data_IF_857139285512
#
_entry.id   IF_857139285512
#
_cell.length_a   1.000
_cell.length_b   1.000
_cell.length_c   1.000
_cell.angle_alpha   90.00
_cell.angle_beta   90.00
_cell.angle_gamma   90.00
#
_symmetry.space_group_name_H-M   'P 1'
#
loop_
_entity.id
_entity.type
_entity.pdbx_description
1 polymer ?
#
# COMPACT_ATOMS: atom_id res chain seq x y z
N UNK A 1 26.81 -4.42 21.26
CA UNK A 1 25.82 -4.00 21.82
C UNK A 1 25.33 -2.07 21.29
N UNK A 2 26.29 -1.75 22.08
CA UNK A 2 26.03 -0.09 21.82
C UNK A 2 26.37 0.34 20.39
N UNK A 3 26.96 -0.28 19.57
CA UNK A 3 27.47 -0.04 18.21
C UNK A 3 26.52 -0.45 17.55
N UNK A 4 25.70 -1.46 17.30
CA UNK A 4 24.32 -2.30 16.73
C UNK A 4 23.27 -1.35 16.90
N UNK A 5 23.27 -0.83 18.08
CA UNK A 5 22.00 0.36 18.65
C UNK A 5 22.30 1.46 18.25
N UNK A 6 23.56 2.13 18.11
CA UNK A 6 23.84 3.56 16.92
C UNK A 6 23.61 3.17 15.61
N UNK A 7 23.63 2.08 15.33
CA UNK A 7 23.57 1.62 13.49
C UNK A 7 22.47 1.67 13.41
N UNK A 8 21.41 1.33 13.73
CA UNK A 8 20.11 0.76 13.60
C UNK A 8 19.25 2.16 13.89
N UNK A 9 20.04 3.19 15.31
CA UNK A 9 19.51 4.79 15.11
C UNK A 9 19.52 5.36 13.90
N UNK A 10 21.19 5.21 13.57
CA UNK A 10 21.95 5.54 12.19
C UNK A 10 21.26 5.52 10.91
N UNK A 11 20.73 3.77 10.77
CA UNK A 11 19.43 3.92 9.77
C UNK A 11 18.03 4.26 9.91
N UNK A 12 17.37 4.47 11.12
CA UNK A 12 16.32 5.43 11.26
C UNK A 12 16.71 6.92 10.96
N UNK A 13 17.62 7.25 11.44
CA UNK A 13 17.96 8.83 10.72
C UNK A 13 18.55 9.49 9.44
N UNK A 14 18.51 8.21 9.08
CA UNK A 14 19.45 8.59 7.45
C UNK A 14 18.49 8.44 6.38
N UNK A 15 16.77 8.18 6.74
CA UNK A 15 15.61 8.63 6.06
C UNK A 15 15.34 10.46 5.38
N UNK A 16 16.77 10.98 4.98
CA UNK A 16 16.64 12.22 3.98
C UNK A 16 15.55 11.96 3.13
N UNK A 17 14.26 12.65 3.24
CA UNK A 17 12.88 12.91 2.42
C UNK A 17 13.78 13.25 1.20
N UNK A 18 13.38 12.05 -0.14
CA UNK A 18 13.62 12.22 -1.09
C UNK A 18 11.82 11.56 -1.85
N UNK A 19 11.71 12.79 -2.38
CA UNK A 19 10.31 12.58 -3.52
C UNK A 19 10.03 11.38 -4.22
N UNK A 20 9.71 9.93 -3.75
CA UNK A 20 9.28 9.16 -4.87
C UNK A 20 7.97 8.62 -4.45
N UNK A 21 7.46 9.42 -5.13
CA UNK A 21 5.59 8.83 -4.48
C UNK A 21 5.52 7.99 -5.82
N UNK A 22 4.92 6.63 -4.95
CA UNK A 22 4.86 5.37 -5.19
C UNK A 22 4.11 4.97 -3.88
N UNK A 23 3.22 5.50 -3.36
CA UNK A 23 1.96 4.80 -3.09
C UNK A 23 1.27 6.19 -3.10
N UNK A 24 0.83 6.60 -4.09
CA UNK A 24 -0.42 7.71 -4.89
C UNK A 24 -1.38 8.39 -3.84
N UNK A 25 -0.42 9.57 -3.77
CA UNK A 25 -1.69 10.95 -3.34
C UNK A 25 -2.85 11.44 -4.19
N UNK A 26 -2.80 10.22 -5.72
CA UNK A 26 -4.12 10.69 -6.44
C UNK A 26 -5.12 9.82 -5.73
N UNK A 27 -4.82 8.75 -5.63
CA UNK A 27 -5.88 7.84 -5.43
C UNK A 27 -5.80 7.63 -3.56
N UNK A 28 -6.24 8.24 -2.59
CA UNK A 28 -6.03 8.37 -1.42
C UNK A 28 -6.52 7.17 -0.50
N UNK A 29 -7.20 6.55 -1.13
CA UNK A 29 -8.34 5.29 -0.85
C UNK A 29 -7.64 3.92 -1.06
N UNK A 30 -7.72 2.74 -0.73
CA UNK A 30 -7.69 1.41 -1.12
C UNK A 30 -8.56 0.61 -0.39
N UNK A 31 -9.15 -0.72 -0.76
CA UNK A 31 -9.63 -1.74 -0.70
C UNK A 31 -9.46 -2.92 -0.65
N UNK A 32 -8.84 -3.90 0.18
CA UNK A 32 -8.23 -5.06 0.13
C UNK A 32 -9.30 -5.96 0.19
N UNK A 33 -9.57 -7.06 -0.29
CA UNK A 33 -10.26 -8.66 0.45
C UNK A 33 -9.63 -9.67 -0.17
N UNK A 34 -9.03 -10.57 0.82
CA UNK A 34 -8.30 -11.34 0.45
C UNK A 34 -8.71 -12.29 1.63
N UNK A 35 -7.56 -13.36 1.32
CA UNK A 35 -7.41 -14.91 2.74
C UNK A 35 -6.42 -14.21 3.88
N UNK A 36 -6.64 -14.66 5.03
CA UNK A 36 -5.58 -15.01 6.03
C UNK A 36 -5.09 -15.98 6.45
N UNK A 37 -4.03 -16.68 6.64
CA UNK A 37 -3.69 -17.48 7.64
C UNK A 37 -3.07 -17.37 9.32
N UNK A 38 -3.39 -17.80 9.76
CA UNK A 38 -3.15 -17.83 11.37
C UNK A 38 -2.17 -18.80 11.49
N UNK A 39 -0.90 -18.24 12.33
CA UNK A 39 -0.15 -19.68 12.42
C UNK A 39 0.66 -19.18 13.90
N UNK A 40 0.24 -20.12 15.23
CA UNK A 40 0.10 -20.06 16.33
C UNK A 40 2.10 -19.75 16.78
N UNK A 41 2.34 -19.02 17.15
CA UNK A 41 3.83 -18.90 17.46
C UNK A 41 4.66 -19.87 18.26
N UNK A 42 5.61 -20.65 18.37
CA UNK A 42 6.52 -21.10 18.71
C UNK A 42 8.05 -21.06 18.91
N UNK A 43 8.62 -20.91 19.98
CA UNK A 43 10.05 -21.00 20.68
C UNK A 43 10.81 -19.33 21.16
N UNK A 44 11.57 -19.65 21.76
CA UNK A 44 12.37 -18.04 22.50
C UNK A 44 13.11 -17.61 21.77
N UNK A 45 13.96 -17.95 21.26
CA UNK A 45 14.99 -17.52 20.20
C UNK A 45 14.67 -17.14 18.61
N UNK A 46 15.67 -16.66 18.36
CA UNK A 46 15.54 -15.49 16.91
C UNK A 46 15.57 -17.07 15.88
N UNK A 47 16.57 -17.83 16.10
CA UNK A 47 16.87 -18.67 15.08
C UNK A 47 15.05 -19.66 14.53
N UNK A 48 14.81 -20.00 15.70
CA UNK A 48 13.47 -21.10 15.70
C UNK A 48 12.46 -19.95 15.30
N UNK A 49 12.43 -18.24 15.46
CA UNK A 49 11.03 -17.47 15.29
C UNK A 49 11.44 -17.26 13.63
N UNK A 50 12.67 -17.66 13.45
CA UNK A 50 12.60 -17.26 11.23
C UNK A 50 12.57 -18.82 10.73
N UNK A 51 12.32 -20.02 11.41
CA UNK A 51 12.14 -21.20 10.91
C UNK A 51 10.70 -21.37 10.89
N UNK A 52 10.39 -21.00 12.55
CA UNK A 52 8.62 -20.83 12.13
C UNK A 52 7.99 -20.12 11.50
N UNK A 53 8.44 -19.08 11.14
CA UNK A 53 7.64 -18.18 10.27
C UNK A 53 7.84 -17.99 8.89
N UNK A 54 8.95 -19.40 8.13
CA UNK A 54 8.96 -19.84 7.61
C UNK A 54 8.52 -21.04 6.75
N UNK A 55 7.65 -21.80 8.61
CA UNK A 55 7.30 -23.18 8.12
C UNK A 55 5.82 -23.35 7.62
N UNK A 56 5.42 -24.28 7.63
CA UNK A 56 4.02 -24.57 7.02
C UNK A 56 3.52 -25.29 7.57
N UNK A 57 3.63 -25.99 8.66
CA UNK A 57 3.18 -27.32 9.67
C UNK A 57 1.87 -27.18 10.44
N UNK A 58 1.69 -26.03 10.71
CA UNK A 58 0.37 -25.11 11.57
C UNK A 58 -0.13 -23.95 10.92
N UNK A 59 0.13 -23.97 9.96
CA UNK A 59 -1.24 -22.92 9.09
C UNK A 59 -2.65 -23.28 9.73
N UNK A 60 -3.37 -22.41 9.68
CA UNK A 60 -4.45 -22.40 10.13
C UNK A 60 -5.13 -21.32 8.45
N UNK A 61 -5.43 -22.27 7.41
CA UNK A 61 -5.91 -21.60 6.17
C UNK A 61 -7.79 -21.68 5.90
N UNK A 62 -8.12 -20.80 6.40
CA UNK A 62 -9.72 -20.71 5.66
C UNK A 62 -9.51 -20.19 4.11
N UNK A 63 -9.87 -21.15 3.38
CA UNK A 63 -9.94 -21.29 2.09
C UNK A 63 -10.74 -19.98 1.19
N UNK A 64 -11.61 -19.09 2.24
CA UNK A 64 -12.66 -18.04 1.95
C UNK A 64 -12.00 -16.86 2.22
N UNK A 65 -12.47 -16.10 1.99
CA UNK A 65 -12.55 -14.39 1.81
C UNK A 65 -12.93 -14.05 3.46
N UNK A 66 -11.56 -13.85 4.15
CA UNK A 66 -11.43 -13.70 5.40
C UNK A 66 -10.88 -12.81 5.97
N UNK A 67 -10.53 -11.60 5.11
CA UNK A 67 -10.12 -10.49 5.88
C UNK A 67 -10.17 -9.92 4.82
N UNK A 68 -10.52 -8.38 5.35
CA UNK A 68 -10.77 -7.10 4.39
C UNK A 68 -10.34 -5.82 5.24
N UNK A 69 -9.59 -5.31 3.87
CA UNK A 69 -9.11 -3.85 4.73
C UNK A 69 -9.52 -2.43 3.98
N UNK A 70 -9.51 -1.58 4.63
CA UNK A 70 -9.67 -0.68 3.92
C UNK A 70 -8.45 0.61 4.64
N UNK A 71 -7.66 1.28 3.42
CA UNK A 71 -6.67 1.75 3.73
C UNK A 71 -6.59 3.57 3.31
N UNK A 72 -6.25 4.11 3.44
CA UNK A 72 -6.27 5.58 3.56
C UNK A 72 -4.62 6.55 3.68
N UNK A 73 -4.22 6.45 2.32
CA UNK A 73 -2.77 7.42 2.24
C UNK A 73 -3.21 8.81 3.01
N UNK A 74 -2.12 8.98 3.99
CA UNK A 74 -2.00 10.27 4.49
C UNK A 74 -0.65 11.24 3.89
N UNK A 75 0.22 11.10 3.83
CA UNK A 75 1.19 12.21 3.50
C UNK A 75 2.46 11.17 3.73
N UNK A 76 3.80 11.88 2.85
CA UNK A 76 5.33 11.14 3.10
C UNK A 76 5.21 9.58 3.02
N UNK A 77 4.32 8.60 2.70
CA UNK A 77 4.60 7.51 2.49
C UNK A 77 4.06 6.54 3.42
N UNK A 78 3.30 7.65 4.43
CA UNK A 78 2.49 6.84 5.78
C UNK A 78 0.94 6.86 5.16
N UNK A 79 0.34 5.77 5.52
CA UNK A 79 -0.69 5.06 5.55
C UNK A 79 -1.48 4.52 6.48
N UNK A 80 -3.03 4.39 6.82
CA UNK A 80 -3.48 4.30 8.02
C UNK A 80 -4.43 3.12 7.38
N UNK A 81 -4.32 1.92 7.90
CA UNK A 81 -5.10 0.55 7.88
C UNK A 81 -5.76 0.41 8.51
N UNK A 82 -6.91 0.48 8.54
CA UNK A 82 -8.21 -0.66 9.25
C UNK A 82 -8.51 -1.97 8.49
N UNK A 83 -8.14 -3.11 9.50
CA UNK A 83 -8.78 -4.53 8.82
C UNK A 83 -9.43 -5.11 9.22
N UNK A 84 -10.33 -5.67 9.32
CA UNK A 84 -11.27 -6.77 9.71
C UNK A 84 -10.68 -8.25 9.59
N UNK A 85 -10.63 -9.28 10.04
CA UNK A 85 -10.56 -10.52 9.52
C UNK A 85 -11.11 -11.63 10.69
N UNK A 86 -11.55 -13.06 9.98
CA UNK A 86 -12.30 -14.18 10.89
C UNK A 86 -10.95 -15.06 10.13
N UNK A 87 -10.96 -16.07 11.08
CA UNK A 87 -10.02 -17.08 10.78
C UNK A 87 -10.60 -18.21 11.49
N UNK A 88 -10.68 -19.64 11.27
CA UNK A 88 -10.78 -20.98 11.81
C UNK A 88 -9.68 -21.58 12.70
N UNK A 89 -9.01 -21.46 13.58
CA UNK A 89 -8.08 -22.46 13.88
C UNK A 89 -8.12 -24.17 14.03
N UNK A 90 -7.72 -24.23 13.66
CA UNK A 90 -8.10 -25.88 13.44
C UNK A 90 -7.09 -26.51 14.85
N UNK A 91 -5.62 -26.61 14.04
CA UNK A 91 -4.55 -26.87 14.54
C UNK A 91 -4.19 -25.82 15.92
N UNK A 92 -4.26 -26.28 17.45
CA UNK A 92 -3.76 -25.75 18.72
C UNK A 92 -2.91 -26.96 18.97
N UNK A 93 -1.44 -26.74 19.43
CA UNK A 93 -0.19 -27.37 19.88
C UNK A 93 -0.61 -28.74 20.81
N UNK A 94 -1.77 -28.37 21.47
CA UNK A 94 -2.34 -29.61 22.38
C UNK A 94 -3.47 -30.33 22.23
N UNK A 95 -4.47 -30.05 21.22
CA UNK A 95 -5.85 -30.96 20.92
C UNK A 95 -6.01 -30.83 19.37
N UNK A 96 -6.16 -32.00 18.43
CA UNK A 96 -6.87 -32.19 17.34
C UNK A 96 -7.88 -31.78 17.22
N UNK A 97 -9.12 -31.57 18.31
CA UNK A 97 -10.45 -31.06 18.23
C UNK A 97 -10.53 -29.83 18.23
N UNK A 98 -9.86 -28.77 18.46
CA UNK A 98 -10.39 -27.57 18.87
C UNK A 98 -10.98 -26.64 17.33
N UNK A 99 -12.43 -26.25 17.67
CA UNK A 99 -12.77 -25.47 16.62
C UNK A 99 -13.10 -24.21 16.94
N UNK A 100 -12.19 -23.57 17.15
CA UNK A 100 -11.71 -21.87 17.54
C UNK A 100 -11.92 -20.98 16.66
N UNK A 101 -12.84 -20.02 16.91
CA UNK A 101 -13.17 -19.06 15.83
C UNK A 101 -12.32 -17.80 16.25
N UNK A 102 -11.36 -17.56 15.20
CA UNK A 102 -10.80 -16.14 15.57
C UNK A 102 -11.19 -14.84 14.93
N UNK A 103 -11.43 -13.65 15.49
CA UNK A 103 -11.57 -12.74 14.54
C UNK A 103 -10.66 -11.72 15.11
N UNK A 104 -10.15 -10.92 14.08
CA UNK A 104 -9.64 -9.36 14.61
C UNK A 104 -10.43 -8.17 14.08
N UNK A 105 -9.93 -6.72 14.82
CA UNK A 105 -10.19 -6.12 14.17
C UNK A 105 -8.81 -4.85 14.21
N UNK A 106 -8.02 -4.53 13.30
CA UNK A 106 -6.73 -3.50 13.73
C UNK A 106 -6.71 -2.56 13.33
N UNK A 107 -6.01 -1.56 14.03
CA UNK A 107 -5.33 -0.11 13.02
C UNK A 107 -4.16 -0.10 12.99
N UNK A 108 -3.41 -0.07 12.19
CA UNK A 108 -1.85 -0.20 11.68
C UNK A 108 -1.55 0.88 11.16
N UNK A 109 -0.39 1.43 11.24
CA UNK A 109 0.61 2.64 10.42
C UNK A 109 0.99 2.05 9.36
N UNK A 110 1.23 1.82 8.10
CA UNK A 110 1.81 1.59 7.26
C UNK A 110 3.21 2.81 6.49
N UNK A 111 3.95 2.12 6.05
CA UNK A 111 5.33 3.50 5.40
C UNK A 111 5.70 2.27 4.43
N UNK A 112 5.51 3.43 3.79
CA UNK A 112 6.20 2.66 2.14
C UNK A 112 7.27 2.69 1.93
N UNK A 113 8.29 1.90 1.51
CA UNK A 113 9.43 2.08 1.45
C UNK A 113 10.47 1.75 -0.13
N UNK A 114 9.46 2.38 -0.83
CA UNK A 114 9.56 2.53 -2.50
C UNK A 114 10.78 3.26 -2.62
N UNK A 115 11.56 4.35 -1.71
CA UNK A 115 12.44 5.34 -2.18
C UNK A 115 13.26 4.96 -1.74
N UNK A 116 13.44 4.05 -0.97
CA UNK A 116 14.57 3.18 -0.25
C UNK A 116 15.15 2.27 -1.49
N UNK A 117 13.62 1.38 -2.24
CA UNK A 117 14.19 0.04 -2.83
C UNK A 117 14.70 0.84 -4.50
N UNK A 118 14.14 2.13 -5.04
CA UNK A 118 14.50 2.96 -5.78
C UNK A 118 16.11 3.19 -6.16
N UNK A 119 16.34 3.58 -4.61
CA UNK A 119 18.11 3.71 -4.49
C UNK A 119 18.88 2.30 -4.79
N UNK A 120 18.51 1.37 -4.66
CA UNK A 120 18.82 0.16 -4.77
C UNK A 120 18.79 -0.36 -5.72
N UNK A 121 17.68 -0.51 -6.43
CA UNK A 121 17.37 -1.26 -8.02
C UNK A 121 17.19 0.05 -8.91
N UNK A 122 17.52 1.24 -8.89
CA UNK A 122 16.74 2.22 -9.48
C UNK A 122 14.86 2.75 -9.73
N UNK A 123 15.02 2.94 -10.92
CA UNK A 123 13.50 3.71 -10.90
C UNK A 123 12.45 2.74 -11.16
N UNK A 124 12.67 1.22 -10.98
CA UNK A 124 12.03 0.26 -11.20
C UNK A 124 10.64 0.14 -10.52
N UNK A 125 10.39 0.71 -9.50
CA UNK A 125 9.64 0.25 -8.56
C UNK A 125 8.06 0.45 -8.77
N UNK A 126 7.44 0.80 -10.21
CA UNK A 126 5.94 0.83 -10.26
C UNK A 126 5.40 -0.73 -10.39
N UNK A 127 5.99 -1.79 -10.46
CA UNK A 127 5.59 -2.69 -10.00
C UNK A 127 5.24 -3.54 -8.75
N UNK A 128 6.15 -3.06 -7.69
CA UNK A 128 6.67 -3.12 -6.76
C UNK A 128 6.68 -2.48 -5.53
N UNK A 129 5.78 -2.20 -4.62
CA UNK A 129 6.13 -1.50 -3.51
C UNK A 129 5.61 -2.05 -2.24
N UNK A 130 7.10 -2.12 -1.95
CA UNK A 130 7.13 -2.92 -0.31
C UNK A 130 6.87 -1.76 1.09
N UNK A 131 6.26 -2.17 2.31
CA UNK A 131 5.82 -1.41 2.95
C UNK A 131 6.27 -2.59 4.67
N UNK A 132 6.41 -1.78 5.46
CA UNK A 132 6.14 -1.77 7.05
C UNK A 132 5.50 -1.14 7.40
N UNK A 133 4.69 -1.93 8.78
CA UNK A 133 3.67 -1.77 9.72
C UNK A 133 3.52 -1.95 10.80
N UNK A 134 3.23 -1.04 11.69
CA UNK A 134 3.15 -1.17 13.37
C UNK A 134 1.67 -0.93 13.44
N UNK A 135 1.03 -0.80 14.39
CA UNK A 135 -0.12 -0.66 14.96
C UNK A 135 -0.62 -1.41 16.13
N UNK A 136 -1.81 -1.44 16.52
CA UNK A 136 -3.06 -2.66 17.27
C UNK A 136 -4.14 -2.93 17.08
N UNK A 137 -4.27 -3.95 17.44
CA UNK A 137 -6.05 -4.57 17.40
C UNK A 137 -6.61 -4.88 18.65
N UNK A 138 -7.94 -5.48 18.39
CA UNK A 138 -8.34 -6.50 18.97
C UNK A 138 -8.36 -7.66 18.63
N UNK A 139 -7.89 -8.69 19.21
CA UNK A 139 -8.40 -9.81 18.79
C UNK A 139 -8.89 -10.71 19.57
N UNK A 140 -9.94 -11.57 19.23
CA UNK A 140 -10.78 -12.72 19.67
C UNK A 140 -10.59 -13.88 19.40
N UNK A 141 -10.33 -15.04 20.68
CA UNK A 141 -10.34 -16.42 20.46
C UNK A 141 -11.38 -17.02 21.40
N UNK A 142 -12.25 -17.76 20.46
CA UNK A 142 -12.90 -18.22 21.14
C UNK A 142 -13.86 -18.10 22.34
N UNK A 143 -14.18 -16.41 21.84
CA UNK A 143 -15.34 -15.57 22.91
C UNK A 143 -14.58 -14.56 23.96
N UNK A 144 -12.71 -15.06 23.95
CA UNK A 144 -12.03 -14.74 24.86
C UNK A 144 -11.31 -13.36 24.10
N UNK A 145 -10.82 -12.16 24.31
CA UNK A 145 -10.54 -11.33 23.27
C UNK A 145 -9.38 -10.63 24.30
N UNK A 146 -8.73 -9.83 23.55
CA UNK A 146 -7.53 -8.99 24.01
C UNK A 146 -6.95 -7.97 23.09
N UNK A 147 -6.19 -6.89 23.52
CA UNK A 147 -5.77 -6.05 23.16
C UNK A 147 -4.44 -6.57 22.18
N UNK A 148 -3.96 -6.34 20.91
CA UNK A 148 -2.58 -6.80 20.45
C UNK A 148 -1.82 -5.67 20.42
N UNK A 149 -0.45 -6.05 19.93
CA UNK A 149 0.51 -5.17 19.31
C UNK A 149 0.94 -6.12 18.21
N UNK A 150 0.37 -5.05 16.70
CA UNK A 150 0.67 -5.25 15.35
C UNK A 150 1.89 -5.23 15.06
N UNK A 151 2.99 -5.36 14.21
CA UNK A 151 3.69 -5.48 13.71
C UNK A 151 4.15 -6.30 12.54
N UNK A 152 4.94 -5.67 11.39
CA UNK A 152 5.28 -6.42 10.21
C UNK A 152 5.36 -6.14 9.34
N UNK A 153 5.72 -6.95 7.80
CA UNK A 153 6.04 -5.86 6.80
C UNK A 153 5.07 -6.57 5.44
N UNK A 154 5.19 -6.31 4.38
CA UNK A 154 4.28 -6.79 3.23
C UNK A 154 4.67 -5.68 1.91
N UNK A 155 3.65 -6.12 0.78
CA UNK A 155 4.35 -6.26 -0.36
C UNK A 155 2.73 -5.56 -1.34
N UNK A 156 2.78 -4.92 -2.16
CA UNK A 156 2.03 -4.81 -3.52
C UNK A 156 2.62 -4.75 -4.39
N UNK A 157 2.17 -5.99 -5.40
CA UNK A 157 2.38 -6.26 -6.53
C UNK A 157 1.26 -5.32 -7.59
N UNK A 158 1.56 -4.06 -8.20
CA UNK A 158 0.42 -3.71 -9.59
C UNK A 158 0.65 -4.61 -10.28
N UNK A 159 -0.91 -4.44 -11.00
CA UNK A 159 -0.60 -5.24 -12.29
C UNK A 159 -1.33 -3.68 -13.71
N UNK A 160 -2.04 -3.05 -12.17
CA UNK A 160 -2.32 -1.60 -13.42
C UNK A 160 -2.06 -0.69 -12.38
N UNK A 161 -2.67 0.76 -12.66
CA UNK A 161 -2.47 1.55 -11.95
C UNK A 161 -3.09 1.81 -10.23
N UNK A 162 -4.57 1.10 -10.72
CA UNK A 162 -5.59 0.99 -9.39
C UNK A 162 -5.54 -0.77 -9.00
N UNK A 163 -5.42 -1.21 -10.11
CA UNK A 163 -5.67 -2.70 -9.48
C UNK A 163 -4.35 -3.60 -9.31
N UNK A 164 -3.88 -3.99 -7.69
CA UNK A 164 -2.24 -4.63 -7.74
C UNK A 164 -2.92 -6.13 -6.64
N UNK A 165 -2.11 -7.00 -6.18
CA UNK A 165 -2.18 -8.22 -5.12
C UNK A 165 -1.37 -7.58 -4.06
N UNK A 166 -1.88 -8.27 -3.08
CA UNK A 166 -0.79 -7.52 -1.56
C UNK A 166 -0.81 -8.77 -0.99
N UNK A 167 0.52 -8.79 -0.46
CA UNK A 167 0.95 -10.14 0.07
C UNK A 167 1.29 -9.33 1.77
N UNK A 168 0.74 -9.49 2.58
CA UNK A 168 0.80 -8.99 4.11
C UNK A 168 1.23 -9.75 5.45
N UNK A 169 2.31 -9.46 5.71
CA UNK A 169 2.73 -10.88 7.02
C UNK A 169 3.50 -9.95 8.31
N UNK A 170 3.02 -10.17 9.57
CA UNK A 170 3.55 -9.80 11.11
C UNK A 170 3.15 -10.64 11.90
N UNK A 171 3.39 -10.17 12.87
CA UNK A 171 3.35 -10.68 14.47
C UNK A 171 2.05 -9.87 15.34
N UNK A 172 1.52 -10.65 15.74
CA UNK A 172 0.40 -9.98 16.82
C UNK A 172 1.30 -10.39 18.17
N UNK A 173 1.75 -9.48 18.86
CA UNK A 173 1.98 -9.86 20.41
C UNK A 173 0.91 -9.55 21.64
N UNK A 174 1.04 -10.42 22.21
CA UNK A 174 0.13 -10.54 23.64
C UNK A 174 0.37 -9.53 24.80
N UNK A 175 -0.35 -9.05 25.37
CA UNK A 175 0.35 -8.48 26.47
C UNK A 175 -0.11 -9.21 27.84
N UNK A 176 -1.13 -9.88 28.06
CA UNK A 176 -1.70 -11.07 29.02
C UNK A 176 -1.66 -12.18 28.91
N UNK A 177 -1.65 -12.81 27.65
CA UNK A 177 -1.68 -14.11 26.94
C UNK A 177 -2.64 -14.92 27.32
N UNK A 178 -3.93 -13.66 27.39
CA UNK A 178 -5.47 -14.40 27.13
C UNK A 178 -5.70 -14.71 24.94
N UNK A 179 -4.96 -13.99 24.51
CA UNK A 179 -4.36 -14.64 23.21
C UNK A 179 -3.22 -14.92 22.76
N UNK A 180 -2.90 -16.03 22.37
CA UNK A 180 -1.60 -16.28 22.56
C UNK A 180 -0.87 -15.74 21.23
N UNK A 181 -0.16 -14.94 21.38
CA UNK A 181 1.17 -14.55 20.24
C UNK A 181 0.94 -15.23 19.08
N UNK A 182 0.68 -14.78 17.83
CA UNK A 182 0.87 -15.54 16.69
C UNK A 182 1.12 -14.80 15.58
N UNK A 183 1.42 -15.38 14.34
CA UNK A 183 1.83 -14.94 13.16
C UNK A 183 0.44 -14.72 12.17
N UNK A 184 -0.08 -13.43 11.52
CA UNK A 184 -1.15 -13.31 10.40
C UNK A 184 -0.57 -13.22 9.45
N UNK A 185 -0.39 -13.99 8.48
CA UNK A 185 -0.27 -13.83 7.05
C UNK A 185 -1.90 -13.43 6.16
N UNK A 186 -1.56 -12.92 5.01
CA UNK A 186 -2.61 -12.51 4.24
C UNK A 186 -2.23 -12.43 2.94
N UNK A 187 -2.78 -12.40 1.86
CA UNK A 187 -2.92 -12.83 0.47
C UNK A 187 -3.97 -12.34 0.05
N UNK A 188 -3.99 -10.63 -0.61
CA UNK A 188 -5.56 -10.03 -1.51
C UNK A 188 -4.71 -9.36 -2.37
N UNK A 189 -6.18 -9.40 -2.94
CA UNK A 189 -6.72 -8.23 -3.98
C UNK A 189 -6.93 -6.68 -3.67
N UNK A 190 -6.01 -6.09 -4.13
CA UNK A 190 -6.14 -4.43 -3.65
C UNK A 190 -6.61 -3.81 -4.61
N UNK A 191 -7.62 -2.79 -4.29
CA UNK A 191 -7.65 -2.05 -5.25
C UNK A 191 -8.20 -0.19 -4.85
N UNK A 192 -7.28 0.31 -5.77
CA UNK A 192 -7.10 2.18 -5.35
C UNK A 192 -7.97 2.59 -6.01
N UNK A 193 -8.56 3.79 -5.05
CA UNK A 193 -9.49 4.72 -6.16
C UNK A 193 -9.04 6.09 -5.03
N UNK A 194 -9.86 7.14 -5.73
CA UNK A 194 -10.06 8.56 -4.91
C UNK A 194 -9.88 9.56 -6.06
N UNK A 195 -8.72 9.33 -6.92
CA UNK A 195 -8.63 10.31 -7.72
C UNK A 195 -9.55 10.11 -9.25
N UNK A 196 -10.01 11.65 -9.00
CA UNK A 196 -10.35 12.17 -10.62
C UNK A 196 -10.00 12.42 -12.21
N UNK A 197 -10.27 12.13 -13.08
CA UNK A 197 -9.71 12.59 -14.10
C UNK A 197 -10.85 12.49 -14.93
N UNK A 198 -11.63 13.90 -15.32
CA UNK A 198 -13.17 14.12 -15.76
C UNK A 198 -13.00 14.28 -17.08
N UNK A 199 -11.98 14.45 -17.81
CA UNK A 199 -11.89 14.21 -19.25
C UNK A 199 -11.67 13.29 -19.87
N UNK A 200 -10.26 12.29 -19.02
CA UNK A 200 -10.11 10.66 -19.28
C UNK A 200 -8.80 10.56 -20.10
N UNK A 201 -7.76 11.68 -20.10
CA UNK A 201 -6.80 12.24 -20.64
C UNK A 201 -5.49 11.65 -19.96
N UNK A 202 -6.01 10.75 -18.98
CA UNK A 202 -5.04 10.35 -18.38
C UNK A 202 -4.26 11.13 -17.14
N UNK A 203 -4.59 12.37 -16.69
CA UNK A 203 -4.10 13.26 -15.80
C UNK A 203 -4.89 13.65 -15.38
N UNK A 204 -4.85 13.49 -13.31
CA UNK A 204 -5.62 13.07 -12.61
C UNK A 204 -6.14 14.93 -12.39
N UNK A 205 -7.13 15.38 -12.22
CA UNK A 205 -7.45 17.16 -12.67
C UNK A 205 -6.90 17.35 -11.57
N UNK A 206 -6.33 17.28 -10.51
CA UNK A 206 -5.35 17.99 -9.44
C UNK A 206 -4.25 18.30 -9.82
N UNK A 207 -3.77 17.50 -10.97
CA UNK A 207 -2.61 17.85 -12.26
C UNK A 207 -2.61 18.50 -13.40
N UNK A 208 -4.01 18.40 -13.50
CA UNK A 208 -4.55 18.84 -14.99
C UNK A 208 -4.70 20.36 -14.99
N UNK A 209 -4.47 21.08 -15.95
CA UNK A 209 -4.88 22.64 -15.92
C UNK A 209 -6.10 22.41 -17.03
N UNK A 210 -6.24 21.66 -17.84
CA UNK A 210 -7.99 21.42 -18.29
C UNK A 210 -8.59 20.63 -17.94
N UNK A 211 -9.03 20.12 -16.94
CA UNK A 211 -9.83 19.37 -16.37
C UNK A 211 -11.35 18.41 -17.08
N UNK A 212 -12.16 19.96 -17.77
CA UNK A 212 -12.98 19.08 -18.14
C UNK A 212 -12.71 18.91 -19.93
N UNK A 213 -11.50 18.91 -20.64
CA UNK A 213 -11.17 19.07 -21.40
C UNK A 213 -9.87 18.40 -21.77
N UNK A 214 -9.56 17.37 -22.31
CA UNK A 214 -8.81 15.98 -22.53
C UNK A 214 -7.52 16.62 -23.80
N UNK A 215 -6.04 16.68 -23.23
CA UNK A 215 -5.10 17.28 -23.59
C UNK A 215 -4.07 16.18 -23.78
N UNK A 216 -2.77 16.67 -23.79
CA UNK A 216 -1.34 16.73 -23.85
C UNK A 216 -0.85 16.47 -22.87
N UNK A 217 -0.15 15.32 -22.12
CA UNK A 217 0.63 15.66 -21.13
C UNK A 217 1.87 16.45 -21.10
N UNK A 218 2.55 16.90 -22.06
CA UNK A 218 3.29 18.47 -22.17
C UNK A 218 3.16 19.17 -22.02
N UNK A 219 1.72 19.36 -21.94
CA UNK A 219 0.34 20.73 -21.62
C UNK A 219 -0.08 20.98 -20.07
N UNK A 220 0.54 19.68 -19.32
CA UNK A 220 -0.59 19.18 -18.19
C UNK A 220 -1.83 19.46 -18.13
N UNK A 221 -2.29 18.42 -19.45
CA UNK A 221 -3.66 17.99 -20.12
C UNK A 221 -4.22 19.30 -20.52
N UNK A 222 -4.03 20.30 -21.29
CA UNK A 222 -4.43 21.11 -22.07
C UNK A 222 -4.74 20.57 -23.45
N UNK A 223 -5.29 20.72 -24.05
CA UNK A 223 -5.33 20.71 -25.45
C UNK A 223 -4.32 21.78 -26.53
N UNK A 224 -3.88 21.38 -27.33
CA UNK A 224 -3.16 21.57 -28.83
C UNK A 224 -3.63 21.05 -29.98
N UNK A 225 -4.93 22.39 -30.39
CA UNK A 225 -5.93 21.34 -31.48
C UNK A 225 -5.03 21.30 -32.80
N UNK A 226 -4.13 22.20 -33.34
CA UNK A 226 -3.34 22.19 -34.36
C UNK A 226 -2.00 21.70 -34.29
N UNK A 227 -1.09 21.75 -32.92
CA UNK A 227 0.20 20.81 -33.25
C UNK A 227 0.91 22.15 -33.44
N UNK A 228 0.98 23.24 -32.71
CA UNK A 228 1.94 24.36 -33.41
C UNK A 228 2.62 24.57 -31.86
N UNK A 229 2.15 24.21 -30.69
CA UNK A 229 3.12 23.86 -29.59
C UNK A 229 2.95 25.02 -28.51
N UNK A 230 1.73 25.33 -29.02
CA UNK A 230 0.96 26.57 -28.16
C UNK A 230 -0.49 25.52 -27.79
N UNK A 231 -1.23 25.68 -26.48
CA UNK A 231 -2.36 25.44 -26.07
C UNK A 231 -3.30 26.29 -26.76
N UNK A 232 -4.91 25.51 -26.76
CA UNK A 232 -6.06 26.38 -27.30
C UNK A 232 -5.80 27.51 -26.63
N UNK A 233 -5.70 27.87 -25.35
CA UNK A 233 -6.30 28.72 -24.10
C UNK A 233 -5.07 30.12 -24.45
N UNK A 234 -3.80 29.87 -25.02
CA UNK A 234 -3.10 30.43 -25.29
C UNK A 234 -3.26 30.80 -26.71
N UNK A 235 -3.66 30.61 -27.41
CA UNK A 235 -4.01 30.56 -28.80
C UNK A 235 -4.64 31.25 -29.50
N UNK A 236 -4.33 32.40 -30.08
CA UNK A 236 -5.29 32.76 -31.00
C UNK A 236 -5.87 32.74 -32.33
N UNK A 237 -5.68 31.05 -32.71
CA UNK A 237 -6.17 30.41 -34.06
C UNK A 237 -6.32 29.09 -33.31
N UNK A 238 -6.42 28.96 -32.37
CA UNK A 238 -6.41 27.75 -32.20
C UNK A 238 -6.62 26.35 -32.81
N UNK A 239 -7.15 26.62 -34.11
CA UNK A 239 -7.63 25.33 -35.31
C UNK A 239 -6.28 25.13 -36.73
N UNK A 240 -5.55 26.53 -36.56
CA UNK A 240 -4.59 26.66 -37.84
C UNK A 240 -3.64 26.91 -37.16
N UNK A 241 -2.25 26.12 -37.43
CA UNK A 241 -0.95 26.23 -36.70
C UNK A 241 0.01 27.46 -37.33
N UNK A 242 0.37 27.99 -36.14
CA UNK A 242 1.24 29.32 -36.67
C UNK A 242 2.51 29.45 -35.95
N UNK A 243 2.82 30.96 -35.42
CA UNK A 243 3.93 31.47 -35.25
C UNK A 243 3.78 31.88 -33.65
N UNK A 244 4.59 31.32 -32.69
CA UNK A 244 4.91 31.79 -31.54
C UNK A 244 4.88 33.11 -31.38
N UNK A 245 5.22 34.43 -32.04
CA UNK A 245 5.59 35.33 -32.11
C UNK A 245 4.05 35.71 -32.50
N UNK A 246 3.25 35.02 -33.15
CA UNK A 246 1.56 35.86 -33.97
C UNK A 246 0.85 34.96 -33.16
N UNK A 247 0.68 34.69 -31.59
CA UNK A 247 0.13 33.84 -30.64
C UNK A 247 -0.46 32.69 -31.63
N UNK A 248 0.33 32.02 -32.27
CA UNK A 248 -0.48 30.63 -32.81
C UNK A 248 -1.31 31.26 -34.18
N UNK A 249 -1.40 32.36 -34.73
CA UNK A 249 -2.19 32.49 -35.61
C UNK A 249 -0.72 32.73 -36.96
N UNK A 250 -1.31 31.81 -38.24
CA UNK A 250 -0.39 32.39 -39.39
C UNK A 250 -0.06 33.60 -40.01
N UNK A 251 0.78 33.73 -41.03
CA UNK A 251 1.29 34.92 -41.09
C UNK A 251 0.01 35.03 -42.04
N UNK A 252 -0.06 36.43 -42.47
CA UNK A 252 -0.99 36.80 -43.32
C UNK A 252 -0.89 37.65 -44.37
N UNK A 253 0.62 37.38 -44.82
CA UNK A 253 1.62 38.35 -45.96
C UNK A 253 0.85 37.74 -47.02
#
# INVERSE_FOLDING_TARGET
MKRIQLAVIALFTLITVSNVSAQDSNNPWAVTIGVNAVDTREGSDFSSRINDHLGTGDWNFLPTISRITVERYLNDGFTLQLAGSVNKITKVFRSEDANLIHTSFDANLKYGLDGLIAKIFGNSTQYFSPFVYLGGGYTSLDSEGEAMFNYGFGINFWVSETVGLVYQTGTKESFKDIVPSHYQHSLGLVVKFGGTDTDGDGIYDKYDSCPEVAGLKEFNGCPDSDGDGIIDGEDACPSVAGLATLNGCPDAD
#
